data_IF_817723435937
#
_entry.id   IF_817723435937
#
_cell.length_a   1.000
_cell.length_b   1.000
_cell.length_c   1.000
_cell.angle_alpha   90.00
_cell.angle_beta   90.00
_cell.angle_gamma   90.00
#
_symmetry.space_group_name_H-M   'P 1'
#
loop_
_entity.id
_entity.type
_entity.pdbx_description
1 polymer ?
#
# COMPACT_ATOMS: atom_id res chain seq x y z
N UNK A 1 1.08 -18.44 -5.76
CA UNK A 1 1.00 -17.99 -5.41
C UNK A 1 0.51 -16.72 -3.97
N UNK A 2 1.46 -15.51 -4.30
CA UNK A 2 1.06 -14.58 -2.73
C UNK A 2 0.65 -13.38 -3.15
N UNK A 3 -0.46 -13.07 -2.80
CA UNK A 3 -1.11 -11.89 -2.92
C UNK A 3 -0.32 -10.79 -1.32
N UNK A 4 0.30 -9.66 -1.94
CA UNK A 4 0.52 -8.48 -1.01
C UNK A 4 -0.12 -7.21 -1.07
N UNK A 5 -0.96 -6.84 0.01
CA UNK A 5 -1.51 -5.07 0.04
C UNK A 5 -0.48 -4.28 0.53
N UNK A 6 -0.46 -3.67 -0.62
CA UNK A 6 0.55 -2.11 -0.28
C UNK A 6 -0.19 -1.59 0.03
N UNK A 7 -0.01 -0.57 0.49
CA UNK A 7 -0.34 1.15 0.91
C UNK A 7 1.08 1.43 1.07
N UNK A 8 1.19 3.02 0.19
CA UNK A 8 2.18 3.85 0.28
C UNK A 8 1.86 5.41 1.10
N UNK A 9 1.74 5.81 1.93
CA UNK A 9 1.09 6.77 2.65
C UNK A 9 1.85 7.72 2.34
N UNK A 10 1.66 9.33 2.01
CA UNK A 10 2.03 10.41 1.85
C UNK A 10 0.90 11.69 1.78
N UNK A 11 1.16 12.64 1.97
CA UNK A 11 0.90 13.99 1.49
C UNK A 11 1.96 15.44 1.52
N UNK A 12 1.91 16.06 0.09
CA UNK A 12 1.95 17.78 0.03
C UNK A 12 1.54 18.07 -1.71
N UNK A 13 1.15 18.97 -1.45
CA UNK A 13 0.85 19.70 -3.17
C UNK A 13 1.92 19.50 -3.63
N UNK A 14 2.24 19.14 -4.85
CA UNK A 14 3.19 19.01 -5.57
C UNK A 14 3.90 17.53 -5.61
N UNK A 15 5.15 17.49 -5.94
CA UNK A 15 5.85 16.09 -6.16
C UNK A 15 5.51 15.64 -4.37
N UNK A 16 5.02 14.51 -4.93
CA UNK A 16 4.92 13.73 -3.30
C UNK A 16 5.59 12.69 -3.40
N UNK A 17 6.13 12.39 -2.21
CA UNK A 17 7.34 11.34 -1.45
C UNK A 17 6.70 10.38 -0.31
N UNK A 18 6.64 9.23 -0.80
CA UNK A 18 6.31 8.14 0.60
C UNK A 18 7.10 8.32 1.64
N UNK A 19 6.41 7.98 2.72
CA UNK A 19 7.14 8.54 4.28
C UNK A 19 6.75 6.70 5.13
N UNK A 20 5.84 6.10 4.72
CA UNK A 20 5.41 4.67 5.33
C UNK A 20 5.25 4.01 3.95
N UNK A 21 5.95 2.48 4.06
CA UNK A 21 5.56 1.16 3.68
C UNK A 21 4.52 0.35 4.84
N UNK A 22 3.85 0.04 4.02
CA UNK A 22 2.88 -0.42 4.94
C UNK A 22 2.62 -1.86 3.97
N UNK A 23 2.40 -3.12 4.45
CA UNK A 23 1.84 -3.95 3.41
C UNK A 23 1.61 -5.54 4.30
N UNK A 24 0.54 -6.68 3.72
CA UNK A 24 0.35 -7.38 3.95
C UNK A 24 0.48 -8.48 3.60
N UNK A 25 1.08 -9.28 3.75
CA UNK A 25 1.15 -10.88 2.99
C UNK A 25 0.44 -12.01 2.95
N UNK A 26 -0.54 -12.11 1.90
CA UNK A 26 -1.21 -13.22 2.23
C UNK A 26 -1.31 -14.38 1.20
N UNK A 27 -1.56 -15.80 1.50
CA UNK A 27 -1.03 -16.95 1.60
C UNK A 27 -2.20 -17.46 0.22
N UNK A 28 -2.11 -18.22 -0.50
CA UNK A 28 -3.11 -18.97 -1.61
C UNK A 28 -4.65 -19.93 0.02
N UNK A 29 -3.66 -20.14 1.33
CA UNK A 29 -4.62 -20.33 1.99
C UNK A 29 -5.38 -19.99 3.01
N UNK A 30 -5.66 -18.71 2.46
CA UNK A 30 -6.09 -17.36 2.58
C UNK A 30 -5.74 -17.06 4.15
N UNK A 31 -4.38 -16.57 4.28
CA UNK A 31 -3.69 -16.37 5.96
C UNK A 31 -2.84 -15.22 5.15
N UNK A 32 -3.09 -14.59 6.65
CA UNK A 32 -2.03 -13.52 6.79
C UNK A 32 -1.08 -14.10 7.12
N UNK A 33 0.56 -14.19 6.27
CA UNK A 33 1.83 -14.65 6.53
C UNK A 33 2.71 -14.20 7.41
N UNK A 34 2.61 -12.99 6.86
CA UNK A 34 3.59 -11.35 7.33
C UNK A 34 3.29 -10.55 6.81
N UNK A 35 3.83 -9.40 7.53
CA UNK A 35 3.68 -7.91 7.43
C UNK A 35 5.19 -7.16 7.35
N UNK A 36 5.20 -6.03 6.61
CA UNK A 36 5.74 -5.34 6.59
C UNK A 36 5.73 -3.69 6.60
N UNK A 37 5.89 -2.98 7.68
CA UNK A 37 6.34 -1.74 8.16
C UNK A 37 7.56 -1.03 8.06
N UNK A 38 8.02 0.12 7.02
CA UNK A 38 8.90 0.67 7.33
C UNK A 38 8.17 2.63 7.16
N UNK A 39 8.67 3.11 7.72
CA UNK A 39 9.10 5.00 7.65
C UNK A 39 10.30 4.83 6.85
N UNK A 40 10.06 5.91 5.68
CA UNK A 40 10.71 6.51 4.85
C UNK A 40 10.99 7.89 4.85
N UNK A 41 12.20 8.09 4.62
CA UNK A 41 12.91 9.18 4.65
C UNK A 41 12.29 9.71 3.12
N UNK A 42 12.04 11.32 2.88
CA UNK A 42 11.59 12.00 2.27
C UNK A 42 12.88 12.45 1.74
N UNK A 43 13.34 12.57 0.49
CA UNK A 43 14.45 13.30 0.00
C UNK A 43 14.34 14.79 -0.37
N UNK A 44 13.00 14.88 -1.13
CA UNK A 44 12.79 16.24 -1.63
C UNK A 44 12.58 17.36 -0.89
N UNK A 45 11.15 16.83 0.55
CA UNK A 45 10.75 17.67 1.79
C UNK A 45 10.79 16.57 2.76
N UNK A 46 12.02 16.56 3.47
CA UNK A 46 12.39 16.14 4.69
C UNK A 46 11.61 16.11 5.67
N UNK A 47 11.13 17.46 5.77
CA UNK A 47 10.08 18.27 6.89
C UNK A 47 8.53 17.97 6.59
N UNK A 48 7.55 16.74 7.60
CA UNK A 48 7.26 17.07 7.91
C UNK A 48 5.98 17.98 7.90
N UNK A 49 5.00 18.80 7.00
CA UNK A 49 3.52 19.18 7.63
C UNK A 49 2.69 19.10 8.45
N UNK A 50 2.35 20.03 8.83
CA UNK A 50 1.41 19.61 10.36
C UNK A 50 0.26 19.20 9.84
N UNK A 51 -0.17 19.21 8.78
CA UNK A 51 -2.02 18.50 7.77
C UNK A 51 -1.49 16.98 7.74
N UNK A 52 0.24 16.94 7.47
CA UNK A 52 0.58 14.71 7.38
C UNK A 52 0.83 14.92 8.48
N UNK A 53 1.19 15.16 9.76
CA UNK A 53 1.28 15.20 10.95
C UNK A 53 0.19 14.29 11.52
N UNK A 54 -0.87 15.03 11.23
CA UNK A 54 -2.38 15.26 11.93
C UNK A 54 -2.71 14.15 11.44
N UNK A 55 -2.44 13.71 9.74
CA UNK A 55 -3.50 13.02 9.01
C UNK A 55 -3.02 11.49 9.44
N UNK A 56 -1.74 11.38 9.85
CA UNK A 56 -1.26 9.65 9.15
C UNK A 56 -0.66 9.62 10.80
N UNK A 57 -0.24 10.76 11.91
CA UNK A 57 0.05 10.19 12.90
C UNK A 57 1.53 9.97 13.09
N UNK A 58 2.42 10.08 12.14
CA UNK A 58 3.65 10.12 11.66
C UNK A 58 4.36 11.14 12.39
N UNK A 59 5.29 11.43 12.91
CA UNK A 59 5.86 12.20 13.82
C UNK A 59 7.24 12.44 12.95
N UNK A 60 7.60 13.60 13.24
CA UNK A 60 9.02 14.46 12.65
C UNK A 60 10.32 12.72 13.00
N UNK A 61 10.08 12.73 14.23
CA UNK A 61 11.34 12.09 14.92
C UNK A 61 11.15 10.30 14.24
N UNK A 62 9.62 9.78 13.73
CA UNK A 62 9.92 8.58 12.75
C UNK A 62 10.60 8.25 11.50
N UNK A 63 10.44 9.82 10.60
CA UNK A 63 11.03 10.41 9.68
C UNK A 63 12.67 10.47 9.55
N UNK A 64 13.07 10.90 10.65
CA UNK A 64 14.89 11.46 10.68
C UNK A 64 15.41 10.64 11.17
N UNK A 65 15.14 9.70 11.84
CA UNK A 65 15.63 7.94 11.76
C UNK A 65 15.46 7.35 10.61
N UNK A 66 14.90 7.23 10.06
CA UNK A 66 14.19 6.23 8.78
C UNK A 66 15.07 6.40 7.99
N UNK A 67 15.53 5.48 7.18
CA UNK A 67 16.60 4.75 5.75
C UNK A 67 15.61 5.95 4.64
N UNK A 68 16.31 6.21 3.45
CA UNK A 68 15.71 6.60 2.21
C UNK A 68 15.09 5.61 1.56
N UNK A 69 14.12 6.13 0.83
CA UNK A 69 13.30 5.21 0.26
C UNK A 69 14.33 3.96 -1.16
N UNK A 70 15.58 4.61 -1.16
CA UNK A 70 15.68 3.22 -2.04
C UNK A 70 16.39 2.01 -0.88
N UNK A 71 16.88 2.26 -0.10
CA UNK A 71 16.82 1.68 0.88
C UNK A 71 15.64 0.67 1.72
N UNK A 72 14.73 1.14 1.79
CA UNK A 72 13.33 0.85 1.66
C UNK A 72 12.88 0.14 0.81
N UNK A 73 13.03 0.64 -0.26
CA UNK A 73 12.32 -0.24 -1.70
C UNK A 73 13.46 -1.72 -1.74
N UNK A 74 14.23 -1.30 -1.34
CA UNK A 74 15.54 -2.82 -1.88
C UNK A 74 15.25 -3.87 -0.64
N UNK A 75 14.82 -3.65 1.12
CA UNK A 75 13.84 -4.32 1.86
C UNK A 75 12.78 -5.23 1.43
N UNK A 76 11.81 -3.62 0.69
CA UNK A 76 10.56 -4.33 0.17
C UNK A 76 10.50 -5.06 -0.53
N UNK A 77 11.57 -5.12 -1.83
CA UNK A 77 11.23 -6.19 -3.23
C UNK A 77 11.87 -7.60 -2.15
N UNK A 78 12.66 -7.59 -1.14
CA UNK A 78 13.26 -9.09 -0.91
C UNK A 78 11.90 -9.60 -0.07
N UNK A 79 11.50 -8.75 1.01
CA UNK A 79 9.95 -9.20 1.30
C UNK A 79 8.86 -9.93 0.46
N UNK A 80 8.60 -9.00 -0.40
CA UNK A 80 7.96 -9.18 -1.85
C UNK A 80 8.54 -10.46 -2.17
N UNK A 81 9.84 -10.80 -2.36
CA UNK A 81 10.47 -12.13 -2.99
C UNK A 81 10.49 -11.48 -4.38
N UNK A 82 10.64 -10.67 -5.10
CA UNK A 82 10.60 -10.08 -6.30
C UNK A 82 12.13 -10.88 -6.48
N UNK A 83 12.22 -11.48 -7.89
CA UNK A 83 13.23 -12.42 -8.52
C UNK A 83 13.34 -13.78 -7.52
N UNK A 84 12.22 -14.31 -6.94
CA UNK A 84 12.48 -15.87 -6.20
C UNK A 84 11.19 -16.41 -6.58
N UNK A 85 10.52 -15.68 -6.14
CA UNK A 85 8.80 -15.94 -6.04
C UNK A 85 7.73 -15.89 -6.82
N UNK A 86 6.68 -15.89 -7.08
CA UNK A 86 5.14 -15.41 -7.94
C UNK A 86 4.61 -14.39 -6.73
N UNK A 87 4.54 -13.18 -7.20
CA UNK A 87 3.73 -12.66 -6.21
C UNK A 87 2.33 -11.28 -7.41
N UNK A 88 1.63 -11.28 -6.43
CA UNK A 88 0.75 -9.76 -6.95
C UNK A 88 0.66 -8.79 -5.80
N UNK A 89 0.77 -7.57 -6.41
CA UNK A 89 0.67 -6.80 -5.68
C UNK A 89 -0.80 -5.57 -5.58
N UNK A 90 -0.99 -5.89 -4.38
CA UNK A 90 -2.33 -5.09 -4.60
C UNK A 90 -2.62 -3.86 -3.96
N UNK A 91 -3.25 -3.30 -4.63
CA UNK A 91 -4.13 -1.76 -3.45
C UNK A 91 -5.25 -1.07 -3.28
N UNK A 92 -5.81 -0.45 -3.10
CA UNK A 92 -6.78 0.42 -2.78
C UNK A 92 -7.05 1.34 -3.79
N UNK A 93 -6.87 0.87 -5.05
CA UNK A 93 -6.80 1.71 -6.30
C UNK A 93 -5.21 2.05 -6.80
N UNK A 94 -5.62 2.70 -7.88
CA UNK A 94 -3.84 3.33 -8.73
C UNK A 94 -3.06 3.77 -7.85
N UNK A 95 -3.16 4.88 -7.12
CA UNK A 95 -2.38 6.05 -5.93
C UNK A 95 -1.10 5.03 -5.53
N UNK A 96 -1.56 4.33 -5.04
CA UNK A 96 -0.07 3.65 -4.40
C UNK A 96 0.97 3.49 -5.23
N UNK A 97 0.62 2.21 -6.01
CA UNK A 97 1.55 1.91 -7.25
C UNK A 97 1.89 3.16 -8.23
N UNK A 98 1.61 3.95 -8.44
CA UNK A 98 1.83 5.06 -8.92
C UNK A 98 2.55 6.27 -7.81
N UNK A 99 1.99 6.00 -6.87
CA UNK A 99 3.62 6.55 -5.98
C UNK A 99 4.74 5.98 -6.15
N UNK A 100 5.14 4.82 -5.78
CA UNK A 100 6.24 3.90 -5.90
C UNK A 100 7.13 4.20 -6.78
N UNK A 101 6.25 4.05 -8.19
CA UNK A 101 6.78 4.55 -9.47
C UNK A 101 7.44 5.96 -9.38
N UNK A 102 6.86 6.79 -9.01
CA UNK A 102 7.39 8.03 -8.71
C UNK A 102 8.65 8.43 -8.19
N UNK A 103 8.52 7.62 -6.96
CA UNK A 103 9.33 7.54 -5.99
C UNK A 103 10.72 6.82 -6.23
N UNK A 104 10.37 5.64 -7.18
CA UNK A 104 11.69 5.13 -8.17
C UNK A 104 12.27 6.08 -9.00
N UNK A 105 11.64 7.08 -9.84
CA UNK A 105 12.20 7.83 -10.70
C UNK A 105 12.95 9.31 -10.11
N UNK A 106 12.36 9.05 -8.88
CA UNK A 106 13.10 10.43 -7.78
C UNK A 106 14.97 9.21 -7.64
N UNK A 107 14.73 8.52 -7.62
CA UNK A 107 16.15 7.07 -7.35
C UNK A 107 16.46 7.13 -7.91
N UNK A 108 16.36 7.05 -9.36
CA UNK A 108 16.98 6.36 -10.61
C UNK A 108 16.85 5.15 -10.14
N UNK A 109 15.61 4.44 -10.06
CA UNK A 109 15.35 2.93 -9.80
C UNK A 109 14.62 2.25 -10.53
N UNK A 110 14.55 1.06 -11.00
CA UNK A 110 13.49 -0.10 -11.91
C UNK A 110 12.68 0.17 -11.06
N UNK A 111 11.23 -0.09 -12.08
CA UNK A 111 10.00 -0.32 -11.83
C UNK A 111 9.15 -1.76 -12.25
N UNK A 112 9.77 -2.58 -12.62
CA UNK A 112 9.02 -3.59 -13.15
C UNK A 112 8.78 -4.12 -11.85
N UNK A 113 9.68 -4.29 -10.65
CA UNK A 113 8.67 -5.41 -9.55
C UNK A 113 7.86 -4.80 -8.85
N UNK A 114 7.02 -3.52 -9.50
CA UNK A 114 5.74 -3.11 -8.97
C UNK A 114 4.39 -3.77 -9.59
N UNK A 115 4.51 -4.66 -10.21
CA UNK A 115 4.05 -5.22 -11.52
C UNK A 115 3.88 -6.72 -11.41
N UNK A 116 3.30 -7.61 -11.08
CA UNK A 116 1.60 -7.20 -11.53
C UNK A 116 1.52 -6.51 -10.75
N UNK A 117 0.41 -5.90 -10.83
CA UNK A 117 -1.05 -4.85 -9.73
C UNK A 117 -2.10 -5.15 -10.22
N UNK A 118 -2.92 -5.28 -9.21
CA UNK A 118 -4.74 -5.28 -9.10
C UNK A 118 -5.32 -3.99 -8.29
N UNK A 119 -5.97 -3.52 -8.70
CA UNK A 119 -6.82 -2.45 -7.93
C UNK A 119 -7.97 -3.13 -8.11
N UNK A 120 -8.26 -3.27 -6.25
CA UNK A 120 -9.12 -3.49 -5.28
C UNK A 120 -10.46 -3.15 -5.05
N UNK A 121 -10.13 -1.64 -5.65
CA UNK A 121 -11.15 -0.52 -5.28
C UNK A 121 -12.14 -0.73 -6.76
N UNK A 122 -11.76 -1.03 -7.57
CA UNK A 122 -12.65 -0.95 -8.83
C UNK A 122 -13.28 -2.36 -8.98
N UNK A 123 -12.86 -3.44 -8.68
CA UNK A 123 -13.11 -4.67 -8.82
C UNK A 123 -14.16 -4.60 -7.29
N UNK A 124 -13.76 -4.63 -6.13
CA UNK A 124 -14.81 -4.44 -5.42
C UNK A 124 -15.97 -3.82 -5.29
N UNK A 125 -15.72 -2.53 -6.73
CA UNK A 125 -17.10 -1.66 -7.19
C UNK A 125 -18.00 -2.95 -7.85
N UNK A 126 -17.05 -3.98 -8.71
CA UNK A 126 -18.18 -4.48 -9.30
C UNK A 126 -18.45 -5.56 -9.04
N UNK A 127 -17.52 -6.25 -7.61
CA UNK A 127 -18.29 -7.28 -6.75
C UNK A 127 -19.17 -7.11 -6.24
N UNK A 128 -19.57 -5.73 -5.60
CA UNK A 128 -20.58 -5.32 -5.02
C UNK A 128 -21.66 -4.53 -5.91
N UNK A 129 -21.64 -4.45 -7.40
CA UNK A 129 -22.67 -3.96 -8.28
C UNK A 129 -22.74 -2.30 -7.60
N UNK A 130 -21.56 -1.79 -7.50
CA UNK A 130 -22.22 -0.34 -7.12
C UNK A 130 -22.08 0.38 -7.71
N UNK A 131 -22.61 1.88 -8.12
CA UNK A 131 -22.52 2.48 -9.24
C UNK A 131 -21.24 3.35 -9.62
N UNK A 132 -20.01 3.08 -8.56
CA UNK A 132 -19.00 4.02 -8.33
C UNK A 132 -17.87 3.59 -6.96
N UNK A 133 -16.87 3.48 -7.56
CA UNK A 133 -16.05 2.87 -6.63
C UNK A 133 -15.89 3.84 -5.25
N UNK A 134 -15.62 3.59 -4.25
CA UNK A 134 -15.57 3.94 -3.17
C UNK A 134 -14.26 3.59 -1.85
N UNK A 135 -13.80 4.78 -1.13
CA UNK A 135 -12.65 4.67 -0.28
C UNK A 135 -12.77 3.65 0.63
N UNK A 136 -11.29 3.41 0.98
CA UNK A 136 -11.14 1.69 1.76
C UNK A 136 -12.21 2.15 3.09
N UNK A 137 -12.57 3.23 3.62
CA UNK A 137 -13.00 3.12 4.92
C UNK A 137 -15.01 3.02 4.82
N UNK A 138 -15.26 3.66 3.82
CA UNK A 138 -16.48 3.35 2.92
C UNK A 138 -17.00 2.00 3.00
N UNK A 139 -15.83 1.59 2.12
CA UNK A 139 -15.99 -0.07 1.62
C UNK A 139 -15.91 -0.95 2.92
N UNK A 140 -15.32 -1.06 3.84
CA UNK A 140 -15.38 -1.41 5.36
C UNK A 140 -17.08 -1.12 6.15
N UNK A 141 -17.19 -0.03 5.66
CA UNK A 141 -18.59 0.23 6.13
C UNK A 141 -19.83 -0.73 5.41
N UNK A 142 -19.56 -0.69 3.97
CA UNK A 142 -20.38 -1.64 3.30
C UNK A 142 -20.55 -2.86 3.80
N UNK A 143 -19.55 -3.36 4.20
CA UNK A 143 -19.13 -4.92 4.28
C UNK A 143 -19.22 -5.53 5.72
N UNK A 144 -19.86 -4.68 7.00
CA UNK A 144 -20.04 -3.94 8.15
C UNK A 144 -18.26 -4.74 8.92
N UNK A 145 -17.41 -4.33 8.56
CA UNK A 145 -16.25 -4.62 8.83
C UNK A 145 -16.29 -3.38 9.61
N UNK A 146 -15.44 -3.86 10.80
CA UNK A 146 -14.67 -2.77 12.21
C UNK A 146 -13.31 -1.77 11.27
N UNK A 147 -12.79 -0.72 11.34
CA UNK A 147 -11.92 -0.46 11.01
C UNK A 147 -10.98 -0.51 12.11
N UNK A 148 -9.98 -1.16 11.93
CA UNK A 148 -8.39 -0.76 12.81
C UNK A 148 -7.67 -0.40 12.97
N UNK A 149 -7.09 0.10 13.82
CA UNK A 149 -5.94 1.25 13.96
C UNK A 149 -6.16 2.57 13.45
N UNK A 150 -4.98 3.40 13.21
CA UNK A 150 -5.49 4.54 12.34
C UNK A 150 -5.36 4.66 11.39
N UNK A 151 -6.53 5.17 10.50
CA UNK A 151 -6.80 5.09 9.47
C UNK A 151 -5.93 6.49 8.94
N UNK A 152 -5.63 6.09 7.76
CA UNK A 152 -3.99 6.92 7.10
C UNK A 152 -2.54 6.12 7.77
N UNK A 153 -2.82 5.39 8.47
CA UNK A 153 -1.73 4.52 8.84
C UNK A 153 -1.27 3.29 7.61
N UNK A 154 -0.21 3.38 6.92
CA UNK A 154 -0.04 2.56 5.89
C UNK A 154 -0.34 1.05 5.96
N UNK A 155 0.66 0.67 7.36
CA UNK A 155 0.53 -0.83 7.55
C UNK A 155 -1.31 -0.85 8.08
N UNK A 156 -2.04 0.09 8.76
CA UNK A 156 -3.36 -0.57 9.68
C UNK A 156 -4.56 -0.37 8.13
N UNK A 157 -3.80 0.81 7.18
CA UNK A 157 -4.44 0.54 6.15
C UNK A 157 -4.62 -0.85 5.44
N UNK A 158 -3.14 -1.34 5.09
CA UNK A 158 -3.16 -2.62 4.63
C UNK A 158 -3.85 -3.83 5.44
N UNK A 159 -3.51 -3.80 6.75
CA UNK A 159 -4.38 -4.73 7.40
C UNK A 159 -6.06 -4.53 7.25
N UNK A 160 -6.10 -3.15 7.27
CA UNK A 160 -7.80 -2.80 6.92
C UNK A 160 -8.31 -3.64 5.33
N UNK A 161 -7.63 -3.30 4.18
CA UNK A 161 -7.75 -3.99 3.14
C UNK A 161 -7.72 -5.54 3.19
N UNK A 162 -7.06 -6.29 4.17
CA UNK A 162 -6.98 -7.25 3.75
C UNK A 162 -7.69 -8.12 4.38
N UNK A 163 -8.56 -7.90 5.05
CA UNK A 163 -9.98 -8.27 5.56
C UNK A 163 -11.03 -7.73 4.55
N UNK A 164 -11.00 -7.10 3.83
CA UNK A 164 -11.68 -7.16 2.40
C UNK A 164 -11.49 -7.98 1.62
N UNK A 165 -9.89 -7.83 1.44
CA UNK A 165 -9.45 -9.13 0.56
C UNK A 165 -10.32 -10.37 0.62
N UNK A 166 -9.64 -10.82 2.45
CA UNK A 166 -9.88 -12.32 2.51
C UNK A 166 -11.13 -12.54 2.02
N UNK A 167 -12.48 -11.76 2.24
CA UNK A 167 -13.97 -11.73 2.14
C UNK A 167 -14.55 -12.28 0.53
N UNK A 168 -13.80 -11.98 -0.18
CA UNK A 168 -14.08 -11.93 -1.58
C UNK A 168 -12.51 -12.61 -2.01
N UNK A 169 -12.28 -13.71 -1.48
CA UNK A 169 -10.85 -14.05 -1.99
C UNK A 169 -11.08 -14.90 -3.16
N UNK A 170 -11.74 -15.46 -3.84
CA UNK A 170 -11.80 -16.25 -4.99
C UNK A 170 -12.74 -15.39 -5.89
N UNK A 171 -12.71 -13.87 -5.90
CA UNK A 171 -13.90 -12.95 -6.94
C UNK A 171 -12.66 -12.27 -7.41
N UNK A 172 -11.31 -12.29 -6.94
CA UNK A 172 -10.54 -11.21 -7.53
C UNK A 172 -9.59 -11.69 -9.16
N UNK A 173 -9.44 -10.51 -9.83
CA UNK A 173 -8.75 -11.18 -10.80
C UNK A 173 -7.71 -10.39 -11.24
N UNK A 174 -6.49 -11.53 -11.75
CA UNK A 174 -5.28 -10.78 -12.18
C UNK A 174 -5.82 -10.42 -13.37
N UNK A 175 -5.65 -9.04 -13.98
CA UNK A 175 -5.64 -9.07 -15.47
C UNK A 175 -4.12 -8.77 -16.02
N UNK A 176 -3.63 -9.89 -16.29
CA UNK A 176 -2.62 -10.47 -17.17
C UNK A 176 -2.23 -8.98 -18.34
N UNK A 177 -1.70 -8.03 -18.62
CA UNK A 177 -1.45 -6.76 -19.33
C UNK A 177 -0.16 -6.88 -19.62
#
# INVERSE_FOLDING_TARGET
LIWKLLVGKKRIKGQSEIIEIGAVKISDERRIVSEFERFVKPRKHPILSEFCKNLTSITQAHINNAAYFDIAAEEFKTWIGYGREEYILCSWGFYDKKQFESDCKIFELETDWVKPHVNLKQQHAAIRKLQRAIGMKNALQVEGISLEGTHHRGIDDARNIAKIFLKYFDKWSVEVK
#
